data_IF_833110385241
#
_entry.id   IF_833110385241
#
_cell.length_a   1.000
_cell.length_b   1.000
_cell.length_c   1.000
_cell.angle_alpha   90.00
_cell.angle_beta   90.00
_cell.angle_gamma   90.00
#
_symmetry.space_group_name_H-M   'P 1'
#
loop_
_entity.id
_entity.type
_entity.pdbx_description
1 polymer ?
#
# COMPACT_ATOMS: atom_id res chain seq x y z
N UNK A 1 -1.01 21.49 -8.82
CA UNK A 1 -1.36 22.59 -8.01
C UNK A 1 -1.83 23.06 -6.10
N UNK A 2 -2.59 22.40 -6.01
CA UNK A 2 -3.09 22.58 -4.70
C UNK A 2 -2.43 21.78 -4.09
N UNK A 3 -2.47 20.52 -4.26
CA UNK A 3 -1.44 19.26 -3.30
C UNK A 3 -0.09 19.72 -2.96
N UNK A 4 0.80 20.69 -4.52
CA UNK A 4 2.19 20.85 -4.01
C UNK A 4 2.06 22.25 -3.14
N UNK A 5 1.09 22.97 -3.21
CA UNK A 5 1.11 24.15 -2.11
C UNK A 5 0.60 23.84 -0.27
N UNK A 6 -0.10 22.34 -0.46
CA UNK A 6 0.04 21.70 0.87
C UNK A 6 1.13 21.13 1.52
N UNK A 7 1.87 20.35 0.51
CA UNK A 7 3.08 19.69 0.69
C UNK A 7 3.91 21.20 1.31
N UNK A 8 3.72 22.24 0.39
CA UNK A 8 5.10 22.86 0.91
C UNK A 8 4.27 24.03 2.10
N UNK A 9 3.32 23.97 2.30
CA UNK A 9 2.71 24.36 3.70
C UNK A 9 3.34 23.78 4.65
N UNK A 10 2.95 22.24 4.85
CA UNK A 10 3.91 21.57 5.59
C UNK A 10 5.45 20.98 5.83
N UNK A 11 5.92 21.12 4.84
CA UNK A 11 8.13 21.17 4.43
C UNK A 11 7.94 22.00 5.18
N UNK A 12 7.42 23.16 4.65
CA UNK A 12 8.25 24.84 5.92
C UNK A 12 8.38 24.58 7.40
N UNK A 13 7.22 24.16 7.66
CA UNK A 13 7.15 23.38 9.45
C UNK A 13 8.07 22.53 9.87
N UNK A 14 7.72 21.13 8.96
CA UNK A 14 8.16 20.74 9.09
C UNK A 14 8.93 19.55 8.18
N UNK A 15 10.75 20.14 8.07
CA UNK A 15 11.92 19.95 7.05
C UNK A 15 11.83 17.85 7.05
N UNK A 16 11.61 17.44 8.20
CA UNK A 16 12.21 16.09 8.08
C UNK A 16 10.43 15.26 7.73
N UNK A 17 9.51 15.95 7.33
CA UNK A 17 7.81 14.91 6.36
C UNK A 17 8.41 14.38 5.44
N UNK A 18 7.49 13.45 6.05
CA UNK A 18 7.56 11.96 4.81
C UNK A 18 5.95 11.93 4.18
N UNK A 19 5.77 11.24 3.19
CA UNK A 19 4.43 10.88 2.93
C UNK A 19 4.30 9.33 3.03
N UNK A 20 3.00 9.04 3.08
CA UNK A 20 2.52 7.90 3.11
C UNK A 20 1.30 7.84 2.26
N UNK A 21 0.99 6.27 1.58
CA UNK A 21 -0.29 6.12 1.31
C UNK A 21 -0.88 5.57 2.72
N UNK A 22 -2.14 6.07 2.59
CA UNK A 22 -2.89 5.65 4.15
C UNK A 22 -4.34 4.32 3.42
N UNK A 23 -4.00 4.16 1.98
CA UNK A 23 -4.65 2.51 1.44
C UNK A 23 -4.46 2.57 0.23
N UNK A 24 -4.65 1.78 -0.54
CA UNK A 24 -4.09 1.34 -1.80
C UNK A 24 -5.32 1.48 -2.32
N UNK A 25 -6.46 2.31 -2.94
CA UNK A 25 -7.98 2.54 -2.98
C UNK A 25 -7.30 3.37 -4.24
N UNK A 26 -7.83 3.19 -5.67
CA UNK A 26 -7.17 3.80 -7.00
C UNK A 26 -8.59 4.74 -7.04
N UNK A 27 -9.54 4.98 -6.13
CA UNK A 27 -10.93 5.36 -6.64
C UNK A 27 -11.24 6.40 -5.72
N UNK A 28 -10.53 5.88 -4.44
CA UNK A 28 -10.05 7.25 -2.96
C UNK A 28 -8.67 7.32 -2.80
N UNK A 29 -8.05 7.97 -3.40
CA UNK A 29 -6.02 8.07 -2.68
C UNK A 29 -6.15 8.63 -1.79
N UNK A 30 -5.77 8.44 -0.55
CA UNK A 30 -5.47 9.48 0.57
C UNK A 30 -3.97 9.45 0.28
N UNK A 31 -2.96 10.61 0.64
CA UNK A 31 -1.93 10.91 0.96
C UNK A 31 -1.65 11.80 2.39
N UNK A 32 -1.28 10.64 3.15
CA UNK A 32 -0.81 11.40 4.44
C UNK A 32 0.36 12.40 5.12
N UNK A 33 0.40 13.41 4.89
CA UNK A 33 1.98 13.88 5.58
C UNK A 33 2.22 13.74 6.81
N UNK A 34 3.46 13.04 7.21
CA UNK A 34 3.27 12.63 8.69
C UNK A 34 5.20 13.25 9.00
N UNK A 35 5.16 13.64 10.31
CA UNK A 35 6.48 14.69 10.70
C UNK A 35 6.66 13.79 12.26
N UNK A 36 7.78 13.19 12.45
CA UNK A 36 8.48 13.17 13.98
C UNK A 36 9.04 14.55 14.58
N UNK A 37 8.05 14.86 16.00
CA UNK A 37 8.60 15.88 16.76
C UNK A 37 10.74 15.90 16.89
N UNK A 38 10.79 15.14 17.12
CA UNK A 38 12.25 14.30 17.61
C UNK A 38 13.19 14.57 15.85
N UNK A 39 12.77 14.51 14.94
CA UNK A 39 13.40 14.85 13.39
C UNK A 39 14.04 13.33 13.52
N UNK A 40 13.90 12.16 14.25
CA UNK A 40 13.88 10.90 14.23
C UNK A 40 13.71 9.93 13.16
N UNK A 41 14.67 8.80 12.69
CA UNK A 41 14.00 8.06 11.41
C UNK A 41 13.63 6.77 12.40
N UNK A 42 12.66 6.35 11.68
CA UNK A 42 11.91 5.31 12.08
C UNK A 42 13.01 3.96 11.76
N UNK A 43 12.60 3.06 13.24
CA UNK A 43 13.19 1.87 13.40
C UNK A 43 12.45 0.53 12.89
N UNK A 44 12.67 -0.23 12.07
CA UNK A 44 11.89 -1.35 11.57
C UNK A 44 11.38 -2.22 12.83
N UNK A 45 12.57 -1.89 13.83
CA UNK A 45 12.43 -3.32 15.05
C UNK A 45 11.82 -2.96 15.80
N UNK A 46 11.76 -1.34 16.41
CA UNK A 46 10.94 -0.38 17.01
C UNK A 46 9.19 -0.65 16.63
N UNK A 47 9.30 -0.58 15.00
CA UNK A 47 7.90 -0.38 14.75
C UNK A 47 7.18 -2.04 14.88
N UNK A 48 7.89 -3.29 14.76
CA UNK A 48 7.88 -4.26 14.56
C UNK A 48 7.20 -4.56 16.69
N UNK A 49 7.97 -4.26 17.04
CA UNK A 49 7.97 -4.29 18.58
C UNK A 49 6.50 -3.62 19.38
N UNK A 50 6.36 -2.28 18.69
CA UNK A 50 5.12 -1.88 18.87
C UNK A 50 3.72 -2.34 18.52
N UNK A 51 3.67 -3.00 16.98
CA UNK A 51 2.47 -3.30 16.39
C UNK A 51 2.20 -4.86 17.32
N UNK A 52 3.06 -5.58 17.76
CA UNK A 52 3.39 -6.80 18.98
C UNK A 52 2.68 -6.36 20.05
N UNK A 53 3.15 -5.05 20.61
CA UNK A 53 2.70 -4.39 22.27
C UNK A 53 1.56 -3.75 21.86
N UNK A 54 1.08 -3.02 20.95
CA UNK A 54 -0.15 -1.92 20.96
C UNK A 54 -1.45 -2.66 21.14
N UNK A 55 -1.96 -2.30 22.46
CA UNK A 55 -3.42 -2.27 23.05
C UNK A 55 -4.65 -1.67 22.33
N UNK A 56 -4.63 -1.45 20.75
CA UNK A 56 -5.62 -0.95 20.01
C UNK A 56 -7.32 -1.16 19.86
N UNK A 57 -7.95 -0.41 20.44
CA UNK A 57 -9.75 -1.33 19.96
C UNK A 57 -9.86 -1.84 19.01
N UNK A 58 -9.45 -1.39 18.17
CA UNK A 58 -9.70 -2.21 16.82
C UNK A 58 -7.78 -2.32 16.56
N UNK A 59 -7.35 -3.63 15.63
CA UNK A 59 -6.02 -3.94 15.37
C UNK A 59 -5.79 -3.17 14.55
N UNK A 60 -4.54 -3.03 14.27
CA UNK A 60 -3.54 -2.33 13.11
C UNK A 60 -3.72 -2.88 11.41
N UNK A 61 -4.18 -4.43 11.59
CA UNK A 61 -4.05 -5.14 10.82
C UNK A 61 -5.58 -5.03 9.85
N UNK A 62 -6.71 -4.86 10.41
CA UNK A 62 -8.05 -3.97 10.06
C UNK A 62 -7.78 -2.73 8.93
N UNK A 63 -6.90 -2.03 8.70
CA UNK A 63 -6.75 -0.95 8.36
C UNK A 63 -5.32 -1.03 7.31
N UNK A 64 -5.36 -2.55 7.33
CA UNK A 64 -4.17 -3.19 6.58
C UNK A 64 -2.62 -2.35 6.80
N UNK A 65 -2.22 -2.41 7.76
CA UNK A 65 -1.42 -2.24 8.79
C UNK A 65 -0.80 -3.21 9.60
N UNK A 66 -0.93 -4.39 9.27
CA UNK A 66 -0.67 -5.68 9.97
C UNK A 66 0.71 -5.92 11.08
N UNK A 67 1.51 -5.19 9.73
CA UNK A 67 2.95 -5.45 10.36
C UNK A 67 3.78 -4.57 9.57
N UNK A 68 4.98 -4.46 10.06
CA UNK A 68 6.03 -3.32 9.85
C UNK A 68 6.26 -3.28 8.77
N UNK A 69 6.75 -3.95 7.61
CA UNK A 69 6.18 -3.99 6.38
C UNK A 69 5.73 -3.16 5.67
N UNK A 70 4.23 -3.81 6.37
CA UNK A 70 2.81 -3.24 5.60
C UNK A 70 3.21 -1.49 6.18
N UNK A 71 3.42 -1.00 7.26
CA UNK A 71 3.23 0.12 7.91
C UNK A 71 4.35 1.14 6.79
N UNK A 72 5.99 0.37 7.26
CA UNK A 72 7.05 1.45 6.59
C UNK A 72 6.88 1.27 4.92
N UNK A 73 6.69 -0.03 4.24
CA UNK A 73 6.23 -0.08 3.05
C UNK A 73 4.78 0.83 2.32
N UNK A 74 4.59 1.80 2.75
CA UNK A 74 3.50 2.31 2.97
C UNK A 74 4.04 3.97 2.72
N UNK A 75 5.13 4.30 2.90
CA UNK A 75 5.91 5.35 2.86
C UNK A 75 6.10 5.33 1.27
N UNK A 76 5.80 6.66 0.77
CA UNK A 76 6.01 7.10 -0.68
C UNK A 76 6.96 7.92 -0.95
N UNK A 77 7.35 8.81 0.11
CA UNK A 77 8.03 10.18 -0.30
C UNK A 77 8.99 10.52 1.41
N UNK A 78 10.54 10.32 1.01
CA UNK A 78 11.48 11.45 1.87
C UNK A 78 10.96 12.70 1.83
N UNK A 79 11.96 13.29 2.43
CA UNK A 79 12.11 14.80 2.74
C UNK A 79 12.56 15.38 1.68
N UNK A 80 13.55 15.05 0.88
CA UNK A 80 13.97 15.43 -0.50
C UNK A 80 13.42 15.44 -1.43
N UNK A 81 12.70 14.14 -1.45
CA UNK A 81 11.32 13.74 -2.30
C UNK A 81 10.42 15.09 -2.45
N UNK A 82 9.53 15.14 -0.86
CA UNK A 82 9.09 16.25 -0.57
C UNK A 82 9.02 17.61 -1.21
N UNK A 83 10.43 18.24 -0.40
CA UNK A 83 10.96 19.38 -0.73
C UNK A 83 10.75 19.51 -2.18
N UNK A 84 11.35 18.66 -2.93
CA UNK A 84 11.58 18.68 -4.67
C UNK A 84 9.97 18.80 -5.20
N UNK A 85 8.62 18.36 -4.96
CA UNK A 85 7.81 17.95 -4.96
C UNK A 85 7.04 19.41 -4.67
N UNK A 86 7.40 20.11 -3.67
CA UNK A 86 6.41 21.31 -3.35
C UNK A 86 7.51 21.95 -4.07
N UNK A 87 8.59 22.32 -4.20
CA UNK A 87 9.61 22.57 -5.35
C UNK A 87 8.75 24.57 -4.99
N UNK A 88 8.77 25.80 -5.81
CA UNK A 88 8.36 26.75 -5.90
C UNK A 88 7.01 27.16 -5.60
N UNK A 89 6.13 26.39 -5.39
CA UNK A 89 4.63 26.29 -5.08
C UNK A 89 4.24 27.28 -4.19
N UNK A 90 3.09 28.58 -3.93
CA UNK A 90 2.84 29.24 -2.34
C UNK A 90 2.82 28.26 -1.61
N UNK A 91 3.15 28.63 -0.22
CA UNK A 91 2.32 27.50 0.62
C UNK A 91 0.86 28.43 1.25
N UNK A 92 0.09 27.44 1.43
CA UNK A 92 -1.40 27.21 1.58
C UNK A 92 -1.13 28.21 3.17
N UNK A 93 -1.81 29.43 3.51
CA UNK A 93 -1.90 30.12 4.17
C UNK A 93 -2.99 30.61 4.98
N UNK A 94 -3.23 31.21 6.16
CA UNK A 94 -4.23 31.71 6.54
C UNK A 94 -4.53 33.06 5.23
N UNK A 95 -3.62 34.06 5.51
CA UNK A 95 -3.73 35.38 4.59
C UNK A 95 -3.89 34.85 3.24
N UNK A 96 -3.47 33.66 2.48
CA UNK A 96 -3.26 32.80 1.30
C UNK A 96 -3.81 31.65 1.47
N UNK A 97 -5.35 31.50 1.58
CA UNK A 97 -6.20 30.42 1.31
C UNK A 97 -6.45 29.59 0.43
N UNK A 98 -5.06 29.64 -0.61
CA UNK A 98 -4.93 28.72 -2.15
C UNK A 98 -5.63 27.70 -2.14
N UNK A 99 -5.91 26.65 -0.98
CA UNK A 99 -6.55 24.97 -0.86
C UNK A 99 -8.16 25.51 -1.25
N UNK A 100 -8.88 26.77 -0.15
CA UNK A 100 -10.08 26.60 -0.11
C UNK A 100 -10.52 27.25 -1.09
N UNK A 101 -9.93 28.52 -2.19
CA UNK A 101 -10.38 29.13 -3.18
C UNK A 101 -10.30 28.04 -4.30
N UNK A 102 -9.74 26.97 -4.17
CA UNK A 102 -9.36 25.89 -5.41
C UNK A 102 -10.38 25.09 -5.09
N UNK A 103 -10.53 24.57 -3.97
CA UNK A 103 -11.74 23.30 -3.60
C UNK A 103 -12.87 22.74 -4.48
N UNK A 104 -13.44 23.92 -4.89
CA UNK A 104 -14.77 23.88 -5.58
C UNK A 104 -14.71 23.55 -7.00
N UNK A 105 -13.61 23.92 -7.60
CA UNK A 105 -12.90 23.69 -9.02
C UNK A 105 -12.39 22.09 -8.65
N UNK A 106 -11.61 21.80 -8.05
CA UNK A 106 -11.02 20.24 -7.81
C UNK A 106 -12.32 19.08 -7.54
N UNK A 107 -13.40 19.58 -6.74
CA UNK A 107 -14.19 18.41 -6.35
C UNK A 107 -15.28 18.69 -7.51
N UNK A 108 -15.26 19.54 -8.02
CA UNK A 108 -16.87 19.54 -9.04
C UNK A 108 -16.20 19.34 -10.41
N UNK A 109 -14.92 19.75 -11.12
CA UNK A 109 -14.81 19.79 -13.08
C UNK A 109 -13.35 19.10 -12.78
N UNK A 110 -13.11 18.07 -11.92
CA UNK A 110 -11.29 17.82 -12.09
C UNK A 110 -10.76 17.17 -13.53
N UNK A 111 -10.05 17.65 -13.74
CA UNK A 111 -9.48 17.18 -15.14
C UNK A 111 -8.78 15.46 -15.37
N UNK A 112 -8.99 15.09 -14.54
CA UNK A 112 -8.82 13.48 -14.43
C UNK A 112 -9.48 12.73 -13.65
N UNK A 113 -8.93 11.16 -13.60
CA UNK A 113 -9.69 10.64 -12.37
C UNK A 113 -8.44 10.31 -11.34
N UNK A 114 -9.34 10.05 -10.14
CA UNK A 114 -8.38 9.61 -8.97
C UNK A 114 -6.89 8.72 -9.36
N UNK A 115 -7.42 7.44 -10.46
CA UNK A 115 -6.20 6.32 -10.22
C UNK A 115 -5.02 7.03 -10.90
N UNK A 116 -5.67 7.99 -11.96
CA UNK A 116 -4.49 8.81 -12.87
C UNK A 116 -3.96 9.50 -12.26
N UNK A 117 -4.22 10.46 -11.05
CA UNK A 117 -3.25 11.23 -10.55
C UNK A 117 -2.81 10.62 -9.55
N UNK A 118 -3.23 9.23 -8.73
CA UNK A 118 -2.07 8.73 -7.91
C UNK A 118 -0.81 8.24 -8.66
N UNK A 119 -1.60 7.51 -9.78
CA UNK A 119 -0.45 7.03 -10.61
C UNK A 119 0.73 7.83 -11.01
N UNK A 120 0.76 8.92 -11.90
CA UNK A 120 0.87 10.16 -11.99
C UNK A 120 2.18 11.16 -10.64
N UNK A 121 1.45 10.58 -9.61
CA UNK A 121 1.68 11.38 -8.63
C UNK A 121 2.57 10.09 -7.52
N UNK A 122 2.79 9.41 -7.88
CA UNK A 122 3.78 8.37 -7.39
C UNK A 122 4.82 8.45 -8.22
N UNK A 123 4.63 8.48 -9.61
CA UNK A 123 5.86 8.45 -10.77
C UNK A 123 6.97 9.95 -10.37
N UNK A 124 6.58 10.67 -9.48
CA UNK A 124 7.48 12.42 -9.26
C UNK A 124 8.16 11.64 -7.75
N UNK A 125 7.36 10.73 -6.88
CA UNK A 125 7.73 10.57 -5.41
C UNK A 125 8.57 9.42 -5.18
N UNK A 126 9.67 9.83 -4.31
CA UNK A 126 10.93 8.80 -3.99
C UNK A 126 11.00 8.94 -2.50
N UNK A 127 11.60 7.15 -2.40
CA UNK A 127 12.08 7.54 -0.75
C UNK A 127 13.53 6.72 -0.43
N UNK A 128 14.24 7.58 -0.75
CA UNK A 128 16.16 7.13 -0.73
C UNK A 128 16.29 6.59 0.16
N UNK A 129 17.38 5.84 0.69
CA UNK A 129 17.38 4.51 1.25
C UNK A 129 18.11 4.62 2.27
N UNK A 130 18.69 6.21 2.40
CA UNK A 130 19.19 7.01 4.03
C UNK A 130 17.88 7.92 4.45
N UNK A 131 17.05 7.96 4.25
CA UNK A 131 15.51 8.28 4.44
C UNK A 131 14.92 7.41 5.12
N UNK A 132 13.92 7.94 6.26
CA UNK A 132 12.83 7.97 6.81
C UNK A 132 12.91 6.57 7.45
N UNK A 133 13.61 5.83 7.20
CA UNK A 133 14.13 4.16 7.75
C UNK A 133 15.74 3.84 8.47
N UNK A 134 16.18 3.62 9.87
CA UNK A 134 17.00 3.11 10.53
C UNK A 134 17.27 1.74 9.70
N UNK A 135 18.64 1.57 9.56
CA UNK A 135 18.80 0.18 8.86
C UNK A 135 18.75 -0.74 10.00
N UNK A 136 17.83 -2.09 10.08
CA UNK A 136 17.19 -2.65 10.99
C UNK A 136 18.71 -3.82 11.55
N UNK A 137 18.76 -4.51 13.01
CA UNK A 137 19.51 -5.53 13.27
C UNK A 137 19.45 -6.50 12.32
N UNK A 138 18.51 -6.36 11.56
CA UNK A 138 18.36 -8.15 10.90
C UNK A 138 18.83 -7.26 9.51
N UNK A 139 19.75 -8.10 8.69
CA UNK A 139 20.09 -7.65 7.59
C UNK A 139 19.67 -8.15 6.02
N UNK A 140 18.31 -9.31 6.17
CA UNK A 140 17.46 -9.19 5.31
C UNK A 140 16.12 -8.29 5.12
N UNK A 141 16.13 -7.46 6.45
CA UNK A 141 14.95 -6.45 6.26
C UNK A 141 15.04 -5.39 5.46
N UNK A 142 16.08 -4.80 4.67
CA UNK A 142 16.33 -3.47 3.81
C UNK A 142 15.71 -4.40 2.36
N UNK A 143 16.69 -5.40 2.18
CA UNK A 143 15.39 -6.30 1.23
C UNK A 143 14.02 -6.48 0.83
N UNK A 144 13.45 -6.76 1.85
CA UNK A 144 12.03 -7.42 2.15
C UNK A 144 11.77 -6.02 1.92
N UNK A 145 12.02 -5.05 2.59
CA UNK A 145 10.88 -3.32 2.59
C UNK A 145 11.45 -2.85 1.45
N UNK A 146 12.26 -2.51 0.44
CA UNK A 146 12.17 -2.74 -1.46
C UNK A 146 11.62 -3.15 -2.22
N UNK A 147 11.25 -4.88 -1.70
CA UNK A 147 10.55 -5.56 -2.07
C UNK A 147 9.27 -5.41 -2.69
N UNK A 148 9.00 -5.17 -0.84
CA UNK A 148 7.25 -4.58 -0.63
C UNK A 148 7.18 -3.52 -1.18
N UNK A 149 7.69 -2.51 -0.93
CA UNK A 149 7.76 -1.04 -1.96
C UNK A 149 7.61 -1.45 -3.91
N UNK A 150 8.19 -2.58 -3.99
CA UNK A 150 8.01 -2.42 -5.41
C UNK A 150 6.69 -3.34 -6.22
N UNK A 151 6.87 -4.13 -4.80
CA UNK A 151 5.48 -4.85 -5.15
C UNK A 151 4.22 -4.01 -4.77
N UNK A 152 4.08 -3.16 -4.07
CA UNK A 152 2.90 -1.79 -3.76
C UNK A 152 2.86 -1.16 -4.93
N UNK A 153 3.61 -0.60 -5.63
CA UNK A 153 3.84 0.14 -7.29
C UNK A 153 3.76 -0.79 -8.28
N UNK A 154 4.25 -2.03 -8.42
CA UNK A 154 3.26 -2.59 -9.33
C UNK A 154 1.79 -3.29 -8.95
N UNK A 155 1.28 -3.28 -7.69
CA UNK A 155 -0.08 -3.31 -7.60
C UNK A 155 -1.30 -2.52 -8.08
N UNK A 156 -0.68 -1.55 -7.55
CA UNK A 156 -0.78 0.13 -8.12
C UNK A 156 -1.22 0.04 -9.36
N UNK A 157 -0.36 0.11 -9.99
CA UNK A 157 -0.09 0.24 -11.47
C UNK A 157 -1.25 -1.21 -12.28
N UNK A 158 -0.83 -1.57 -11.90
CA UNK A 158 -1.93 -3.08 -12.35
C UNK A 158 -3.63 -3.25 -12.26
N UNK A 159 -3.73 -2.19 -10.58
CA UNK A 159 -5.23 -1.99 -10.68
C UNK A 159 -5.55 -1.45 -11.20
N UNK A 160 -5.05 -0.13 -11.64
CA UNK A 160 -5.53 0.46 -12.77
C UNK A 160 -6.43 0.67 -13.81
N UNK A 161 -5.69 -1.06 -14.40
CA UNK A 161 -6.97 -1.28 -15.49
C UNK A 161 -8.28 -2.88 -15.10
N UNK A 162 -8.24 -2.85 -13.78
CA UNK A 162 -8.74 -3.90 -13.59
C UNK A 162 -10.04 -3.29 -13.50
N UNK A 163 -11.30 -4.33 -13.93
CA UNK A 163 -12.86 -4.24 -14.06
C UNK A 163 -13.11 -5.08 -13.34
N UNK A 164 -13.78 -4.23 -12.11
CA UNK A 164 -14.82 -5.15 -10.94
C UNK A 164 -15.79 -6.01 -12.00
N UNK A 165 -15.79 -7.29 -11.26
CA UNK A 165 -17.15 -7.94 -11.53
C UNK A 165 -17.41 -8.76 -10.40
N UNK A 166 -18.82 -9.05 -10.51
CA UNK A 166 -19.26 -10.14 -9.06
C UNK A 166 -19.03 -11.36 -9.76
N UNK A 167 -18.42 -11.90 -11.11
CA UNK A 167 -18.16 -13.33 -11.31
C UNK A 167 -16.88 -13.44 -10.81
N UNK A 168 -16.44 -14.45 -9.96
CA UNK A 168 -15.18 -14.91 -9.31
C UNK A 168 -14.56 -15.39 -10.47
N UNK A 169 -14.93 -16.20 -11.46
CA UNK A 169 -14.22 -16.72 -12.84
C UNK A 169 -13.28 -15.57 -13.39
N UNK A 170 -14.28 -14.61 -13.72
CA UNK A 170 -14.57 -13.23 -14.68
C UNK A 170 -13.40 -12.21 -14.14
N UNK A 171 -13.66 -12.37 -12.51
CA UNK A 171 -12.29 -11.48 -11.79
C UNK A 171 -11.10 -11.76 -11.66
N UNK A 172 -11.21 -13.58 -11.58
CA UNK A 172 -9.79 -14.01 -11.78
C UNK A 172 -8.78 -14.42 -13.00
N UNK A 173 -10.08 -14.48 -14.26
CA UNK A 173 -9.08 -13.95 -15.30
C UNK A 173 -8.52 -12.87 -15.57
N UNK A 174 -9.05 -11.93 -14.54
CA UNK A 174 -8.23 -10.10 -14.44
C UNK A 174 -6.95 -10.44 -13.86
N UNK A 175 -6.91 -10.67 -12.60
CA UNK A 175 -6.16 -10.54 -11.98
C UNK A 175 -5.35 -12.13 -11.26
N UNK A 176 -5.46 -13.14 -11.56
CA UNK A 176 -4.49 -13.81 -10.97
C UNK A 176 -3.13 -13.93 -11.24
N UNK A 177 -2.64 -14.00 -12.48
CA UNK A 177 -1.36 -14.13 -12.98
C UNK A 177 -0.70 -12.70 -12.82
N UNK A 178 -1.24 -11.28 -12.80
CA UNK A 178 -1.17 -10.49 -12.00
C UNK A 178 -0.66 -10.32 -10.50
N UNK A 179 -1.46 -11.18 -9.47
CA UNK A 179 -1.46 -10.78 -8.15
C UNK A 179 -0.39 -11.88 -7.82
N UNK A 180 -0.51 -13.06 -8.44
CA UNK A 180 0.60 -13.63 -8.14
C UNK A 180 2.29 -13.34 -8.94
N UNK A 181 1.92 -12.36 -9.98
CA UNK A 181 3.40 -11.79 -10.21
C UNK A 181 3.85 -10.58 -8.97
N UNK A 182 2.68 -9.82 -8.19
CA UNK A 182 3.29 -9.25 -7.18
C UNK A 182 4.01 -10.07 -6.06
N UNK A 183 2.92 -11.17 -5.49
CA UNK A 183 3.79 -11.82 -4.59
C UNK A 183 4.99 -12.38 -4.67
N UNK A 184 5.32 -13.08 -5.56
CA UNK A 184 7.19 -13.58 -6.60
C UNK A 184 7.72 -11.95 -6.09
N UNK A 185 7.26 -10.85 -6.40
CA UNK A 185 8.24 -9.64 -5.89
C UNK A 185 8.22 -9.62 -4.44
N UNK A 186 7.28 -9.75 -3.57
CA UNK A 186 7.15 -9.59 -2.45
C UNK A 186 6.35 -10.47 -1.84
N UNK A 187 6.92 -11.99 -1.33
CA UNK A 187 5.81 -12.41 -0.11
C UNK A 187 5.05 -11.85 0.66
N UNK A 188 5.65 -11.25 1.62
CA UNK A 188 5.00 -10.43 2.51
C UNK A 188 3.78 -9.27 2.24
N UNK A 189 3.45 -9.02 0.46
CA UNK A 189 2.52 -8.43 0.12
C UNK A 189 1.25 -8.63 0.40
N UNK A 190 0.16 -8.62 1.72
CA UNK A 190 -0.77 -9.04 1.81
C UNK A 190 -2.10 -8.54 0.87
N UNK A 191 -1.81 -7.43 0.79
CA UNK A 191 -2.68 -6.92 -0.61
C UNK A 191 -2.69 -7.50 -1.74
N UNK A 192 -1.97 -8.19 -2.10
CA UNK A 192 -2.07 -9.28 -3.28
C UNK A 192 -2.78 -10.53 -2.84
N UNK A 193 -2.12 -10.86 -1.51
CA UNK A 193 -2.54 -12.22 -0.98
C UNK A 193 -4.08 -12.44 -0.61
N UNK A 194 -4.53 -11.79 0.03
CA UNK A 194 -5.57 -11.79 0.92
C UNK A 194 -7.02 -11.76 -0.28
N UNK A 195 -6.54 -10.81 -1.41
CA UNK A 195 -8.00 -11.23 -2.50
C UNK A 195 -7.84 -12.46 -3.16
N UNK A 196 -6.91 -13.15 -3.33
CA UNK A 196 -6.63 -14.49 -4.48
C UNK A 196 -7.25 -15.18 -3.07
N UNK A 197 -7.23 -15.36 -1.64
CA UNK A 197 -7.32 -16.62 -0.86
C UNK A 197 -8.98 -16.67 -0.73
N UNK A 198 -9.43 -14.88 -0.88
CA UNK A 198 -10.44 -14.34 -1.09
C UNK A 198 -11.75 -15.13 -1.81
N UNK A 199 -11.19 -15.44 -3.13
CA UNK A 199 -11.60 -15.50 -4.56
C UNK A 199 -11.32 -17.10 -4.59
N UNK A 200 -10.20 -17.41 -3.81
CA UNK A 200 -9.69 -19.26 -3.97
C UNK A 200 -11.53 -20.04 -2.99
N UNK A 201 -11.52 -19.14 -1.90
CA UNK A 201 -12.61 -19.76 -1.19
C UNK A 201 -14.08 -19.43 -1.96
N UNK A 202 -14.18 -18.28 -2.47
CA UNK A 202 -15.45 -18.33 -3.81
C UNK A 202 -15.58 -19.06 -4.18
N UNK A 203 -14.32 -19.63 -5.21
CA UNK A 203 -14.13 -20.58 -6.16
C UNK A 203 -14.57 -21.55 -5.77
N UNK A 204 -14.33 -22.53 -4.75
CA UNK A 204 -14.11 -23.46 -4.24
C UNK A 204 -15.96 -23.98 -3.99
N UNK A 205 -17.10 -23.29 -4.14
CA UNK A 205 -17.99 -23.55 -4.14
C UNK A 205 -18.99 -24.00 -5.83
N UNK A 206 -17.77 -23.77 -6.82
CA UNK A 206 -18.30 -23.92 -7.88
C UNK A 206 -17.35 -24.55 -8.82
N UNK A 207 -16.36 -24.49 -8.40
CA UNK A 207 -15.10 -25.04 -9.22
C UNK A 207 -13.88 -25.75 -8.03
N UNK A 208 -14.08 -26.98 -7.45
CA UNK A 208 -13.07 -27.40 -6.59
C UNK A 208 -11.98 -27.19 -7.09
N UNK A 209 -11.89 -28.14 -8.16
CA UNK A 209 -9.90 -28.57 -8.97
C UNK A 209 -9.48 -27.11 -9.10
N UNK A 210 -10.22 -25.50 -9.68
CA UNK A 210 -9.51 -24.66 -10.11
C UNK A 210 -9.39 -23.80 -8.56
N UNK A 211 -10.26 -23.97 -7.25
CA UNK A 211 -9.58 -23.22 -6.23
C UNK A 211 -8.28 -24.05 -5.57
N UNK A 212 -8.67 -25.36 -5.54
CA UNK A 212 -7.28 -26.36 -5.27
C UNK A 212 -6.09 -26.30 -6.06
N UNK A 213 -5.88 -25.62 -7.26
CA UNK A 213 -5.11 -25.22 -8.04
C UNK A 213 -4.08 -24.09 -7.30
N UNK A 214 -5.14 -23.09 -7.10
CA UNK A 214 -4.83 -21.30 -6.87
C UNK A 214 -4.25 -21.35 -5.41
N UNK A 215 -5.13 -22.09 -4.50
CA UNK A 215 -4.58 -22.81 -2.89
C UNK A 215 -3.06 -23.46 -2.99
N UNK A 216 -3.19 -23.71 -3.67
CA UNK A 216 -1.41 -24.55 -3.88
C UNK A 216 -0.73 -23.78 -4.48
N UNK A 217 -0.67 -22.77 -5.36
CA UNK A 217 0.34 -21.68 -5.88
C UNK A 217 0.55 -20.95 -4.74
N UNK A 218 -0.28 -20.32 -3.68
CA UNK A 218 -0.41 -19.86 -2.42
C UNK A 218 0.51 -20.57 -1.75
N UNK A 219 0.17 -21.50 -1.17
CA UNK A 219 1.10 -22.38 -0.36
C UNK A 219 2.48 -22.58 -1.03
N UNK A 220 2.96 -22.69 -2.03
CA UNK A 220 4.16 -22.32 -2.76
C UNK A 220 4.73 -21.19 -2.53
N UNK A 221 4.16 -20.02 -3.13
CA UNK A 221 4.58 -18.92 -3.15
C UNK A 221 5.11 -18.08 -1.42
N UNK A 222 4.17 -18.77 -0.78
CA UNK A 222 4.00 -18.38 0.76
C UNK A 222 4.32 -19.54 2.04
N UNK A 223 4.68 -20.57 2.33
CA UNK A 223 4.51 -21.44 2.78
C UNK A 223 4.35 -21.31 4.24
N UNK A 224 5.41 -19.79 5.09
CA UNK A 224 4.98 -19.49 5.71
C UNK A 224 3.90 -19.21 6.27
N UNK A 225 3.32 -18.82 5.68
CA UNK A 225 1.80 -18.70 5.85
C UNK A 225 0.66 -19.93 5.97
N UNK A 226 0.02 -19.77 7.03
CA UNK A 226 -0.87 -21.38 7.13
C UNK A 226 -2.25 -21.36 6.42
N UNK A 227 -2.34 -19.96 6.61
CA UNK A 227 -4.25 -19.82 5.72
C UNK A 227 -4.32 -20.52 4.75
N UNK A 228 -3.61 -20.71 3.37
CA UNK A 228 -4.14 -21.57 2.48
C UNK A 228 -3.49 -22.71 2.70
N UNK A 229 -2.78 -23.16 2.81
CA UNK A 229 -2.84 -24.82 3.61
C UNK A 229 -3.92 -25.08 4.62
N UNK A 230 -4.66 -24.68 5.64
CA UNK A 230 -5.67 -25.01 6.29
C UNK A 230 -6.81 -24.72 5.10
N UNK A 231 -7.22 -23.71 4.56
CA UNK A 231 -8.13 -23.62 2.83
C UNK A 231 -8.05 -24.89 2.33
N UNK A 232 -6.82 -24.96 2.32
CA UNK A 232 -6.61 -26.32 1.11
C UNK A 232 -6.80 -27.76 1.87
N UNK A 233 -6.59 -27.81 3.07
CA UNK A 233 -7.33 -29.04 3.93
C UNK A 233 -8.56 -29.51 4.31
N UNK A 234 -9.20 -28.16 4.53
CA UNK A 234 -10.90 -27.85 4.32
C UNK A 234 -11.33 -28.18 3.33
N UNK A 235 -10.98 -28.08 2.25
CA UNK A 235 -11.41 -28.40 0.59
C UNK A 235 -11.58 -29.88 0.44
N UNK A 236 -10.39 -30.10 1.18
CA UNK A 236 -10.03 -31.61 0.93
C UNK A 236 -11.06 -32.69 1.78
N UNK A 237 -11.45 -32.10 2.81
CA UNK A 237 -12.21 -32.59 3.89
C UNK A 237 -13.78 -32.59 3.79
N UNK A 238 -14.46 -31.39 3.21
CA UNK A 238 -15.53 -31.32 1.79
C UNK A 238 -16.03 -32.46 1.16
N UNK A 239 -15.04 -32.79 0.52
CA UNK A 239 -15.10 -33.59 -0.58
C UNK A 239 -14.93 -35.08 -0.49
N UNK A 240 -15.00 -35.55 0.73
CA UNK A 240 -15.41 -36.73 1.59
C UNK A 240 -17.04 -37.25 2.17
#
# INVERSE_FOLDING_TARGET
PTLRSIVRAFVTVYPGAMAMLATHSLDTPVLGLVARQDGGRFDLGQVHARLRSAALPTPAAEFGLGDEFAVLGSLVAGPRALARFAGAAAANTDDHPVVAYRAPRITYAPDSLPRDRLVALLGELSVDADEGVVAPADASWPNRLAAYRLARDRFIALGRGVQPSADVRQMLAQVREPLLSVLRTSPDFRPAYDPLLRMAAALARIDAPAAQALLSDLVQLQPARPEAAQALRALAAAAR
#
